data_IF_538564408780
#
_entry.id   IF_538564408780
#
_cell.length_a   1.000
_cell.length_b   1.000
_cell.length_c   1.000
_cell.angle_alpha   90.00
_cell.angle_beta   90.00
_cell.angle_gamma   90.00
#
_symmetry.space_group_name_H-M   'P 1'
#
loop_
_entity.id
_entity.type
_entity.pdbx_description
1 polymer ?
#
# COMPACT_ATOMS: atom_id res chain seq x y z
N UNK A 1 -16.39 46.18 88.64
CA UNK A 1 -15.56 44.36 88.38
C UNK A 1 -16.70 43.91 87.22
N UNK A 2 -16.24 43.80 85.52
CA UNK A 2 -16.84 42.65 84.91
C UNK A 2 -15.77 41.27 84.60
N UNK A 3 -16.19 40.37 84.54
CA UNK A 3 -15.69 39.22 84.03
C UNK A 3 -15.15 39.24 82.08
N UNK A 4 -13.89 39.18 82.54
CA UNK A 4 -13.32 38.50 81.04
C UNK A 4 -13.42 37.24 80.13
N UNK A 5 -14.26 37.46 79.10
CA UNK A 5 -14.63 36.16 78.85
C UNK A 5 -13.35 35.57 77.59
N UNK A 6 -12.41 34.53 77.43
CA UNK A 6 -11.88 34.25 76.53
C UNK A 6 -12.48 33.23 75.72
N UNK A 7 -12.48 33.91 74.43
CA UNK A 7 -13.30 32.65 73.38
C UNK A 7 -12.30 32.03 72.52
N UNK A 8 -11.87 30.56 72.90
CA UNK A 8 -10.64 29.89 72.15
C UNK A 8 -10.63 29.95 70.51
N UNK A 9 -9.94 30.24 69.78
CA UNK A 9 -10.53 30.06 68.06
C UNK A 9 -9.78 28.33 68.18
N UNK A 10 -10.85 27.75 67.43
CA UNK A 10 -10.73 26.51 67.00
C UNK A 10 -10.36 26.72 65.25
N UNK A 11 -9.04 26.39 65.16
CA UNK A 11 -8.44 26.64 63.77
C UNK A 11 -8.92 25.28 63.17
N UNK A 12 -9.59 25.45 62.10
CA UNK A 12 -9.94 24.34 60.89
C UNK A 12 -9.32 23.97 60.36
N UNK A 13 -8.14 22.75 59.98
CA UNK A 13 -7.07 22.78 59.08
C UNK A 13 -8.16 22.08 58.30
N UNK A 14 -8.42 22.48 56.96
CA UNK A 14 -8.42 21.69 55.71
C UNK A 14 -7.85 21.21 55.37
N UNK A 15 -7.53 19.89 55.40
CA UNK A 15 -6.96 18.72 54.61
C UNK A 15 -7.39 18.34 53.13
N UNK A 16 -6.61 19.26 52.03
CA UNK A 16 -7.08 19.58 50.87
C UNK A 16 -6.29 17.90 50.34
N UNK A 17 -7.10 17.03 50.21
CA UNK A 17 -7.22 15.89 49.36
C UNK A 17 -6.79 15.49 47.63
N UNK A 18 -5.88 16.11 47.50
CA UNK A 18 -5.34 15.82 46.28
C UNK A 18 -5.82 14.64 45.78
N UNK A 19 -6.67 14.34 44.81
CA UNK A 19 -7.17 13.17 44.13
C UNK A 19 -6.40 12.93 42.90
N UNK A 20 -5.03 11.81 42.75
CA UNK A 20 -4.25 11.79 41.85
C UNK A 20 -5.14 11.87 40.44
N UNK A 21 -4.97 12.91 39.63
CA UNK A 21 -5.64 12.74 37.92
C UNK A 21 -4.74 12.05 37.50
N UNK A 22 -5.57 10.66 37.44
CA UNK A 22 -5.16 9.49 36.50
C UNK A 22 -5.52 10.11 35.06
N UNK A 23 -4.28 10.70 34.47
CA UNK A 23 -4.19 10.94 32.93
C UNK A 23 -3.99 10.01 32.43
N UNK A 24 -5.42 9.42 31.91
CA UNK A 24 -5.49 8.16 30.95
C UNK A 24 -4.70 8.39 29.79
N UNK A 25 -3.51 8.21 29.72
CA UNK A 25 -2.85 8.16 28.24
C UNK A 25 -3.60 7.45 26.98
N UNK A 26 -4.23 8.51 26.59
CA UNK A 26 -4.61 8.20 25.52
C UNK A 26 -4.03 6.83 24.86
N UNK A 27 -4.51 6.12 24.28
CA UNK A 27 -3.61 4.84 23.84
C UNK A 27 -2.89 4.94 22.06
N UNK A 28 -1.65 4.82 22.19
CA UNK A 28 -1.10 5.45 21.22
C UNK A 28 -1.61 4.12 20.05
N UNK A 29 -1.95 5.20 18.53
CA UNK A 29 -2.71 4.09 17.26
C UNK A 29 -1.76 4.24 16.76
N UNK A 30 -1.30 3.14 15.82
CA UNK A 30 -0.40 2.63 14.88
C UNK A 30 -1.18 2.43 13.93
N UNK A 31 -1.40 3.29 12.97
CA UNK A 31 -2.28 3.81 11.80
C UNK A 31 -1.98 2.83 10.23
N UNK A 32 -2.50 1.75 9.76
CA UNK A 32 -1.74 1.27 8.20
C UNK A 32 -2.50 1.46 6.93
N UNK A 33 -2.11 1.62 6.61
CA UNK A 33 -3.02 2.24 4.90
C UNK A 33 -1.89 0.80 4.05
N UNK A 34 -3.62 0.35 2.93
CA UNK A 34 -3.93 -0.58 2.06
C UNK A 34 -4.62 -0.24 1.03
N UNK A 35 -4.34 -1.45 0.11
CA UNK A 35 -5.35 -1.78 -0.66
C UNK A 35 -6.13 -2.83 -0.87
N UNK A 36 -7.53 -2.58 -1.06
CA UNK A 36 -8.03 -4.24 -1.62
C UNK A 36 -8.07 -5.20 -2.92
N UNK A 37 -6.38 -5.22 -2.92
CA UNK A 37 -5.71 -5.54 -4.04
C UNK A 37 -5.46 -7.28 -3.82
N UNK A 38 -5.01 -8.13 -4.39
CA UNK A 38 -3.94 -9.15 -4.59
C UNK A 38 -2.73 -8.88 -3.93
N UNK A 39 -1.99 -7.80 -4.83
CA UNK A 39 -0.32 -7.50 -4.59
C UNK A 39 -0.45 -7.27 -2.85
N UNK A 40 -1.42 -7.07 -2.01
CA UNK A 40 -1.62 -6.85 -0.58
C UNK A 40 -2.12 -7.72 0.25
N UNK A 41 -1.85 -8.99 -0.44
CA UNK A 41 -2.19 -10.27 0.22
C UNK A 41 -2.30 -10.42 1.60
N UNK A 42 -1.07 -9.89 2.09
CA UNK A 42 -0.55 -10.27 3.42
C UNK A 42 -1.50 -9.06 4.53
N UNK A 43 -2.14 -7.67 3.77
CA UNK A 43 -2.54 -7.03 4.56
C UNK A 43 -4.01 -7.12 4.70
N UNK A 44 -4.52 -8.09 3.39
CA UNK A 44 -6.01 -8.82 3.52
C UNK A 44 -5.95 -9.62 4.27
N UNK A 45 -5.50 -10.76 4.46
CA UNK A 45 -4.95 -12.23 5.30
C UNK A 45 -5.32 -11.10 6.53
N UNK A 46 -4.17 -10.03 7.33
CA UNK A 46 -4.22 -9.85 8.83
C UNK A 46 -5.69 -9.56 8.77
N UNK A 47 -6.69 -8.76 8.35
CA UNK A 47 -7.59 -8.10 8.17
C UNK A 47 -8.39 -9.29 8.32
N UNK A 48 -8.63 -10.12 7.77
CA UNK A 48 -9.54 -11.13 7.84
C UNK A 48 -9.12 -12.11 9.09
N UNK A 49 -7.80 -12.28 9.73
CA UNK A 49 -7.48 -13.11 10.80
C UNK A 49 -8.19 -12.05 11.94
N UNK A 50 -7.89 -10.61 11.39
CA UNK A 50 -8.66 -9.67 12.93
C UNK A 50 -10.21 -10.15 13.11
N UNK A 51 -10.90 -10.25 12.10
CA UNK A 51 -11.90 -10.42 12.18
C UNK A 51 -12.53 -11.90 12.94
N UNK A 52 -11.39 -12.89 12.59
CA UNK A 52 -11.99 -13.77 13.52
C UNK A 52 -11.29 -13.88 14.57
N UNK A 53 -10.74 -13.00 15.14
CA UNK A 53 -10.42 -12.70 16.97
C UNK A 53 -8.86 -13.11 16.85
N UNK A 54 -8.12 -13.34 15.73
CA UNK A 54 -6.59 -13.69 15.94
C UNK A 54 -5.56 -12.46 15.25
N UNK A 55 -5.83 -11.88 15.86
CA UNK A 55 -5.19 -10.24 15.31
C UNK A 55 -3.41 -10.65 15.45
N UNK A 56 -2.73 -10.98 14.58
CA UNK A 56 -1.60 -11.07 14.94
C UNK A 56 -0.27 -9.79 15.01
N UNK A 57 -1.02 -9.07 14.33
CA UNK A 57 -0.27 -7.42 14.66
C UNK A 57 -0.48 -6.92 15.69
N UNK A 58 -1.78 -7.03 15.73
CA UNK A 58 -1.93 -6.21 17.17
C UNK A 58 -1.40 -6.65 18.41
N UNK A 59 -1.11 -8.26 18.60
CA UNK A 59 -0.36 -9.08 19.36
C UNK A 59 0.94 -8.88 19.68
N UNK A 60 1.43 -8.26 18.47
CA UNK A 60 2.80 -8.49 18.24
C UNK A 60 3.36 -6.55 18.73
N UNK A 61 1.92 -5.89 19.03
CA UNK A 61 2.32 -4.21 19.10
C UNK A 61 2.68 -4.31 20.15
N UNK A 62 3.84 -2.94 20.93
CA UNK A 62 3.99 -2.63 22.37
C UNK A 62 2.66 -2.83 23.25
N UNK A 63 2.66 -2.88 24.23
CA UNK A 63 1.62 -2.64 25.38
C UNK A 63 0.98 -1.05 24.90
N UNK A 64 -0.41 -1.24 24.99
CA UNK A 64 -0.92 0.06 25.13
C UNK A 64 -1.21 0.83 23.75
N UNK A 65 -0.35 0.54 22.47
CA UNK A 65 -0.37 0.26 21.00
C UNK A 65 -1.41 -0.11 20.43
N UNK A 66 -2.62 0.55 19.98
CA UNK A 66 -3.60 0.05 18.93
C UNK A 66 -3.27 -0.06 17.50
N UNK A 67 -3.88 -0.76 16.93
CA UNK A 67 -3.70 -1.30 15.49
C UNK A 67 -5.02 -0.41 14.66
N UNK A 68 -4.78 0.06 13.89
CA UNK A 68 -6.18 0.70 12.76
C UNK A 68 -5.74 0.45 11.50
N UNK A 69 -6.27 0.23 10.90
CA UNK A 69 -5.97 0.12 9.29
C UNK A 69 -7.20 1.04 8.36
N UNK A 70 -6.37 0.96 7.34
CA UNK A 70 -7.46 2.35 6.83
C UNK A 70 -7.15 1.83 5.02
N UNK A 71 -8.17 2.00 4.37
CA UNK A 71 -8.50 1.40 2.97
C UNK A 71 -7.87 2.65 1.94
N UNK A 72 -7.20 2.52 0.74
CA UNK A 72 -7.13 3.28 0.13
C UNK A 72 -7.36 2.93 -1.66
N UNK A 73 -8.09 3.75 -2.25
CA UNK A 73 -8.29 3.08 -3.85
C UNK A 73 -6.27 2.90 -4.49
N UNK A 74 -5.75 3.73 -4.12
CA UNK A 74 -4.07 3.63 -4.86
C UNK A 74 -3.46 4.18 -4.20
N UNK A 75 -1.97 4.26 -4.54
CA UNK A 75 -0.93 4.56 -3.75
C UNK A 75 -0.92 6.42 -3.84
N UNK A 76 -0.88 7.06 -4.18
CA UNK A 76 -0.96 8.75 -4.15
C UNK A 76 -1.31 9.09 -3.07
N UNK A 77 -2.63 8.57 -2.77
CA UNK A 77 -3.71 8.96 -1.68
C UNK A 77 -3.07 8.35 -0.38
N UNK A 78 -2.93 7.34 -0.40
CA UNK A 78 -1.80 6.70 0.54
C UNK A 78 -0.89 7.48 1.25
N UNK A 79 0.10 8.43 0.30
CA UNK A 79 1.16 8.87 0.49
C UNK A 79 0.80 10.05 0.68
N UNK A 80 0.00 10.94 0.41
CA UNK A 80 -0.28 11.94 0.56
C UNK A 80 -1.13 12.00 2.20
N UNK A 81 -1.91 10.81 3.11
CA UNK A 81 -2.51 10.70 4.01
C UNK A 81 -1.27 10.38 4.89
N UNK A 82 0.00 9.66 4.77
CA UNK A 82 1.10 9.49 5.13
C UNK A 82 2.02 10.29 5.69
N UNK A 83 1.96 11.49 4.79
CA UNK A 83 3.02 12.89 4.79
C UNK A 83 2.37 13.39 5.47
N UNK A 84 0.90 13.68 5.90
CA UNK A 84 0.05 14.35 6.16
C UNK A 84 0.01 13.71 7.65
N UNK A 85 0.65 12.82 8.31
CA UNK A 85 0.46 12.06 9.72
C UNK A 85 -0.96 11.85 9.76
N UNK A 86 -1.97 11.38 8.71
CA UNK A 86 -2.88 10.24 9.07
C UNK A 86 -3.34 8.98 8.89
N UNK A 87 -1.77 8.77 8.61
CA UNK A 87 -1.58 6.88 8.45
C UNK A 87 0.08 6.84 9.03
N UNK A 88 0.52 5.96 9.49
CA UNK A 88 1.96 5.48 10.43
C UNK A 88 2.74 4.88 9.01
N UNK A 89 2.39 4.10 8.48
CA UNK A 89 2.61 2.84 8.09
C UNK A 89 1.80 2.84 6.50
N UNK A 90 2.33 2.27 5.23
CA UNK A 90 1.62 2.13 4.10
C UNK A 90 2.05 1.16 2.85
N UNK A 91 1.59 0.03 2.68
CA UNK A 91 1.83 -1.05 1.73
C UNK A 91 1.41 0.42 0.87
N UNK A 92 2.28 0.32 -0.56
CA UNK A 92 2.17 0.79 -1.56
C UNK A 92 3.40 0.49 -2.62
N UNK A 93 2.95 1.02 -3.63
CA UNK A 93 3.54 0.97 -5.33
C UNK A 93 5.16 1.89 -5.22
N UNK A 94 6.19 1.19 -5.86
CA UNK A 94 7.11 1.82 -5.81
C UNK A 94 6.90 3.18 -6.28
N UNK A 95 6.11 3.27 -7.68
CA UNK A 95 6.10 5.30 -7.75
C UNK A 95 5.37 6.05 -7.22
N UNK A 96 4.70 5.69 -6.72
CA UNK A 96 4.06 6.25 -5.08
C UNK A 96 5.05 7.02 -4.00
N UNK A 97 5.79 5.93 -3.93
CA UNK A 97 6.86 6.13 -3.01
C UNK A 97 7.93 6.81 -3.06
N UNK A 98 8.23 6.82 -4.45
CA UNK A 98 9.36 7.58 -5.30
C UNK A 98 9.10 9.18 -5.28
N UNK A 99 7.62 9.07 -5.94
CA UNK A 99 6.94 10.73 -6.30
C UNK A 99 7.37 11.00 -5.10
N UNK A 100 6.67 10.52 -3.78
CA UNK A 100 6.75 11.12 -2.17
C UNK A 100 7.95 11.37 -1.79
N UNK A 101 9.02 10.60 -2.43
CA UNK A 101 10.36 10.85 -1.89
C UNK A 101 10.64 11.76 -2.56
N UNK A 102 11.06 11.51 -3.68
CA UNK A 102 11.80 12.92 -4.53
C UNK A 102 10.98 14.61 -4.24
N UNK A 103 9.36 14.56 -4.18
CA UNK A 103 8.76 15.59 -3.60
C UNK A 103 9.52 16.45 -2.66
N UNK A 104 9.81 15.70 -1.56
CA UNK A 104 10.26 15.79 -0.27
C UNK A 104 12.07 15.56 -0.32
N UNK A 105 12.31 15.75 -1.34
CA UNK A 105 13.87 15.92 -1.57
C UNK A 105 14.62 14.71 -1.04
N UNK A 106 13.75 13.71 -0.63
CA UNK A 106 14.67 12.89 -0.02
C UNK A 106 14.86 12.45 1.64
N UNK A 107 13.56 13.68 2.52
CA UNK A 107 13.74 14.06 3.47
C UNK A 107 12.76 12.99 4.19
N UNK A 108 11.64 12.45 3.78
CA UNK A 108 10.29 12.27 4.56
C UNK A 108 10.23 10.36 4.53
N UNK A 109 10.48 10.18 3.20
CA UNK A 109 9.98 8.50 3.13
C UNK A 109 10.76 7.63 3.16
N UNK A 110 10.72 6.71 4.25
CA UNK A 110 11.27 5.48 4.32
C UNK A 110 10.84 3.66 3.82
N UNK A 111 11.36 3.26 3.19
CA UNK A 111 11.12 1.52 2.53
C UNK A 111 11.45 0.81 3.85
N UNK A 112 10.61 0.20 4.63
CA UNK A 112 10.64 -0.92 5.63
C UNK A 112 10.83 -2.35 5.35
N UNK A 113 10.03 -2.66 3.92
CA UNK A 113 10.05 -4.19 3.63
C UNK A 113 10.03 -3.97 2.19
N UNK A 114 10.07 -5.20 1.54
CA UNK A 114 9.55 -5.76 -0.01
C UNK A 114 8.17 -6.17 0.54
N UNK A 115 7.22 -6.06 -0.63
CA UNK A 115 5.80 -6.83 0.06
C UNK A 115 5.76 -7.48 -1.46
N UNK A 116 5.55 -7.20 -2.74
CA UNK A 116 5.02 -8.00 -3.50
C UNK A 116 5.78 -7.05 -5.14
N UNK A 117 6.19 -8.27 -6.08
CA UNK A 117 6.07 -7.74 -7.36
C UNK A 117 5.22 -8.62 -8.23
N UNK A 118 5.44 -7.90 -9.59
CA UNK A 118 4.40 -8.66 -10.49
C UNK A 118 2.60 -8.32 -10.12
N UNK A 119 1.84 -9.41 -10.84
CA UNK A 119 0.44 -9.20 -10.35
C UNK A 119 0.05 -7.96 -11.40
N UNK A 120 0.38 -7.41 -12.39
CA UNK A 120 0.23 -6.30 -13.28
C UNK A 120 0.24 -5.97 -14.41
N UNK A 121 -0.58 -5.51 -15.06
CA UNK A 121 -1.24 -6.10 -16.40
C UNK A 121 -1.88 -5.40 -17.39
N UNK A 122 -1.75 -5.48 -18.65
CA UNK A 122 -2.51 -4.35 -20.05
C UNK A 122 -3.56 -5.54 -20.19
N UNK A 123 -4.46 -5.25 -19.94
CA UNK A 123 -5.48 -6.50 -20.39
C UNK A 123 -6.61 -5.74 -21.65
N UNK A 124 -6.95 -5.98 -22.76
CA UNK A 124 -7.74 -5.38 -24.01
C UNK A 124 -8.30 -6.29 -24.03
N UNK A 125 -9.58 -6.08 -25.15
CA UNK A 125 -10.64 -6.87 -25.78
C UNK A 125 -10.22 -8.19 -26.53
N UNK A 126 -10.81 -9.09 -26.48
CA UNK A 126 -11.01 -10.39 -27.43
C UNK A 126 -11.25 -9.80 -28.59
N UNK A 127 -10.36 -9.86 -29.36
CA UNK A 127 -10.49 -9.31 -30.62
C UNK A 127 -10.70 -7.94 -31.44
N UNK A 128 -9.70 -7.34 -30.37
CA UNK A 128 -9.81 -5.99 -30.60
C UNK A 128 -8.54 -5.38 -31.42
N UNK A 129 -8.17 -6.17 -32.15
CA UNK A 129 -6.98 -6.34 -33.18
C UNK A 129 -5.63 -5.12 -32.53
N UNK A 130 -5.22 -5.14 -30.93
CA UNK A 130 -4.73 -4.62 -30.57
C UNK A 130 -3.39 -5.35 -29.86
N UNK A 131 -2.01 -5.38 -30.20
CA UNK A 131 -0.89 -6.56 -30.24
C UNK A 131 0.43 -5.55 -29.77
N UNK A 132 0.60 -4.44 -30.21
CA UNK A 132 1.65 -3.86 -30.10
C UNK A 132 1.37 -2.38 -29.67
N UNK A 133 1.94 -1.25 -28.96
CA UNK A 133 2.23 -0.26 -28.50
C UNK A 133 1.68 0.67 -30.08
N UNK A 134 1.96 0.79 -30.84
CA UNK A 134 1.47 1.33 -32.05
C UNK A 134 0.00 1.21 -32.43
N UNK A 135 -0.59 0.11 -32.00
CA UNK A 135 -2.06 -0.07 -32.19
C UNK A 135 -2.87 0.88 -31.43
N UNK A 136 -1.83 1.41 -30.54
CA UNK A 136 -2.78 2.57 -29.26
C UNK A 136 -2.67 3.89 -29.92
N UNK A 137 -2.79 3.92 -30.63
CA UNK A 137 -3.12 5.81 -31.70
C UNK A 137 -4.31 5.87 -31.88
N UNK A 138 -4.71 6.85 -30.95
CA UNK A 138 -6.18 6.94 -30.81
C UNK A 138 -7.30 6.52 -29.68
N UNK A 139 -6.36 5.58 -28.55
CA UNK A 139 -7.14 4.45 -27.86
C UNK A 139 -7.03 5.33 -26.73
N UNK A 140 -7.42 4.85 -25.52
CA UNK A 140 -8.01 5.29 -24.43
C UNK A 140 -7.20 4.19 -23.28
N UNK A 141 -6.05 4.17 -22.80
CA UNK A 141 -5.83 2.90 -21.54
C UNK A 141 -6.30 3.47 -20.22
N UNK A 142 -7.26 2.54 -19.60
CA UNK A 142 -7.37 2.85 -17.85
C UNK A 142 -6.68 3.11 -17.18
N UNK A 143 -6.27 3.38 -16.12
CA UNK A 143 -5.33 3.16 -14.67
C UNK A 143 -5.43 3.76 -13.81
N UNK A 144 -5.65 3.05 -12.34
CA UNK A 144 -6.21 3.09 -10.89
C UNK A 144 -6.00 4.76 -10.60
N UNK A 145 -5.31 5.25 -10.97
CA UNK A 145 -5.00 6.69 -10.51
C UNK A 145 -3.77 7.44 -11.08
N UNK A 146 -3.85 8.55 -11.13
CA UNK A 146 -2.61 9.43 -12.27
C UNK A 146 -1.60 9.26 -11.48
N UNK A 147 -0.31 8.68 -11.46
CA UNK A 147 1.24 8.67 -11.04
C UNK A 147 0.98 7.48 -9.95
N UNK A 148 0.32 6.37 -10.02
CA UNK A 148 0.58 4.88 -9.63
C UNK A 148 1.54 4.53 -10.55
N UNK A 149 1.69 2.98 -9.97
CA UNK A 149 2.97 2.64 -10.72
C UNK A 149 1.97 1.96 -11.90
N UNK A 150 1.06 1.72 -12.12
CA UNK A 150 0.33 1.08 -13.15
C UNK A 150 0.19 2.42 -14.15
N UNK A 151 -0.04 3.55 -13.73
CA UNK A 151 0.03 4.78 -14.57
C UNK A 151 1.71 4.93 -15.27
N UNK A 152 2.20 4.86 -14.54
CA UNK A 152 3.93 4.86 -14.65
C UNK A 152 4.24 4.29 -16.00
N UNK A 153 3.70 2.70 -15.75
CA UNK A 153 3.88 1.57 -16.49
C UNK A 153 3.09 1.35 -17.73
N UNK A 154 1.58 2.81 -18.08
CA UNK A 154 1.59 2.14 -19.20
C UNK A 154 1.44 3.05 -19.77
N UNK A 155 2.04 4.64 -19.42
CA UNK A 155 2.62 5.34 -20.35
C UNK A 155 4.35 4.83 -20.58
N UNK A 156 4.77 4.36 -20.01
CA UNK A 156 6.04 4.40 -20.08
C UNK A 156 6.43 2.97 -21.58
N UNK A 157 5.51 1.69 -21.04
CA UNK A 157 5.32 1.00 -22.35
C UNK A 157 4.79 1.64 -23.94
N UNK A 158 3.64 2.41 -23.73
CA UNK A 158 3.48 3.32 -25.18
C UNK A 158 4.50 4.22 -25.43
N UNK A 159 5.31 4.46 -24.55
CA UNK A 159 6.47 5.55 -25.23
C UNK A 159 7.29 4.78 -25.37
N UNK A 160 7.86 3.57 -25.08
CA UNK A 160 8.96 2.91 -25.46
C UNK A 160 8.47 1.90 -26.53
N UNK A 161 7.30 1.92 -26.99
CA UNK A 161 6.98 1.86 -28.85
C UNK A 161 6.57 2.55 -29.57
N UNK A 162 7.16 3.80 -29.16
CA UNK A 162 7.63 5.11 -30.19
C UNK A 162 5.91 6.53 -30.30
N UNK A 163 5.40 6.07 -29.23
CA UNK A 163 3.91 6.89 -28.81
C UNK A 163 4.83 8.10 -28.15
N UNK A 164 4.17 9.25 -28.45
CA UNK A 164 3.79 10.41 -27.68
C UNK A 164 2.78 10.35 -26.64
N UNK A 165 2.72 9.89 -25.35
CA UNK A 165 2.07 10.07 -24.63
C UNK A 165 2.55 11.44 -23.21
N UNK A 166 1.54 12.43 -22.97
CA UNK A 166 1.76 13.25 -21.72
C UNK A 166 0.58 13.24 -21.37
N UNK A 167 0.34 13.96 -19.95
CA UNK A 167 -0.89 14.63 -19.10
C UNK A 167 -2.21 14.82 -20.36
N UNK A 168 -1.92 15.88 -20.83
CA UNK A 168 -2.58 16.23 -21.59
C UNK A 168 -3.59 15.78 -23.02
N UNK A 169 -2.97 13.87 -22.78
CA UNK A 169 -2.87 13.49 -24.10
C UNK A 169 -1.87 13.00 -24.79
N UNK A 170 -1.96 12.99 -26.30
CA UNK A 170 -0.82 12.61 -27.57
C UNK A 170 -1.20 11.57 -28.41
N UNK A 171 -0.30 10.80 -28.80
CA UNK A 171 -1.01 10.05 -29.64
C UNK A 171 -2.00 8.28 -29.33
N UNK A 172 -1.84 8.23 -27.55
CA UNK A 172 -2.93 7.33 -27.00
C UNK A 172 -2.98 8.58 -25.59
N UNK A 173 -3.92 8.32 -25.20
CA UNK A 173 -4.63 8.86 -24.30
C UNK A 173 -4.90 7.65 -22.97
N UNK A 174 -4.13 8.31 -21.40
CA UNK A 174 -4.40 7.36 -20.69
C UNK A 174 -5.25 7.80 -19.14
N UNK A 175 -6.15 7.13 -19.38
CA UNK A 175 -6.85 8.17 -18.49
C UNK A 175 -7.08 7.13 -16.70
N UNK A 176 -6.96 7.81 -15.78
CA UNK A 176 -6.91 7.70 -14.46
C UNK A 176 -8.65 7.34 -14.22
N UNK A 177 -8.54 6.07 -13.28
CA UNK A 177 -10.11 6.06 -12.73
C UNK A 177 -9.95 4.64 -11.61
N UNK A 178 -11.12 4.45 -10.62
CA UNK A 178 -11.15 3.73 -9.70
C UNK A 178 -11.08 2.37 -10.69
N UNK A 179 -10.63 1.53 -9.84
CA UNK A 179 -10.58 -0.12 -11.08
C UNK A 179 -11.85 -0.21 -10.52
N UNK A 180 -12.91 -0.37 -9.70
CA UNK A 180 -14.42 -0.68 -10.36
C UNK A 180 -14.84 0.16 -11.11
N UNK A 181 -14.70 1.51 -11.12
CA UNK A 181 -15.28 2.38 -12.85
C UNK A 181 -14.02 1.95 -13.51
N UNK A 182 -13.32 1.33 -13.72
CA UNK A 182 -12.57 0.72 -14.99
C UNK A 182 -13.24 -0.49 -15.72
N UNK A 183 -13.68 -0.88 -14.48
CA UNK A 183 -14.34 -2.50 -15.28
C UNK A 183 -15.71 -1.74 -15.38
N UNK A 184 -16.67 -1.33 -15.52
CA UNK A 184 -17.41 -0.98 -15.94
C UNK A 184 -17.41 0.15 -17.06
N UNK A 185 -16.00 1.17 -17.08
CA UNK A 185 -15.83 1.59 -18.46
C UNK A 185 -15.24 0.32 -19.57
N UNK A 186 -14.41 -0.57 -19.38
CA UNK A 186 -14.22 -1.48 -20.16
C UNK A 186 -15.24 -2.37 -20.53
N UNK A 187 -16.10 -2.56 -19.71
CA UNK A 187 -17.95 -3.21 -20.00
C UNK A 187 -18.43 -3.04 -21.46
N UNK A 188 -17.96 -1.88 -20.90
CA UNK A 188 -19.07 -0.62 -22.12
C UNK A 188 -18.86 -0.56 -23.24
N UNK A 189 -17.11 -0.45 -23.53
CA UNK A 189 -16.39 0.09 -24.46
C UNK A 189 -15.95 1.44 -24.52
N UNK A 190 -16.34 1.96 -23.27
CA UNK A 190 -15.50 3.50 -23.21
C UNK A 190 -14.16 3.36 -22.99
N UNK A 191 -13.38 2.50 -22.81
CA UNK A 191 -12.00 2.40 -22.72
C UNK A 191 -11.58 1.11 -23.59
N UNK A 192 -10.26 1.27 -24.28
CA UNK A 192 -10.10 0.08 -25.20
C UNK A 192 -9.37 -1.12 -24.53
N UNK A 193 -8.27 -0.31 -23.19
CA UNK A 193 -7.48 -1.21 -22.40
C UNK A 193 -7.63 -0.66 -21.19
N UNK A 194 -7.25 -1.94 -20.31
CA UNK A 194 -6.91 -1.68 -19.12
C UNK A 194 -5.35 -2.18 -18.46
N UNK A 195 -4.53 -0.70 -17.90
CA UNK A 195 -3.63 -1.68 -17.36
C UNK A 195 -3.95 -1.38 -15.46
N UNK A 196 -3.89 -2.59 -15.09
CA UNK A 196 -4.18 -2.88 -13.85
C UNK A 196 -3.44 -3.99 -12.86
N UNK A 197 -3.70 -3.93 -11.53
CA UNK A 197 -3.57 -4.78 -10.31
C UNK A 197 -4.10 -6.20 -10.32
N UNK A 198 -3.93 -7.28 -9.87
CA UNK A 198 -5.26 -8.27 -9.46
C UNK A 198 -5.58 -8.26 -8.28
N UNK A 199 -7.27 -8.39 -8.09
CA UNK A 199 -7.64 -9.41 -8.78
C UNK A 199 -8.29 -8.70 -10.27
N UNK A 200 -8.13 -7.08 -10.23
CA UNK A 200 -8.80 -6.19 -11.75
C UNK A 200 -8.74 -7.20 -13.21
N UNK A 201 -6.83 -7.90 -13.01
CA UNK A 201 -6.59 -8.18 -14.18
C UNK A 201 -7.44 -9.70 -14.23
N UNK A 202 -7.53 -10.60 -13.39
CA UNK A 202 -8.86 -11.85 -13.53
C UNK A 202 -9.78 -11.72 -13.59
N UNK A 203 -10.34 -10.31 -12.93
CA UNK A 203 -12.07 -9.82 -12.91
C UNK A 203 -12.34 -9.53 -14.87
N UNK A 204 -11.61 -8.91 -15.53
CA UNK A 204 -11.58 -8.43 -16.46
C UNK A 204 -11.48 -9.41 -17.73
N UNK A 205 -10.60 -10.26 -17.30
CA UNK A 205 -10.69 -11.72 -18.42
C UNK A 205 -11.45 -12.68 -18.06
N UNK A 206 -11.41 -12.89 -16.91
CA UNK A 206 -13.00 -13.90 -16.43
C UNK A 206 -14.67 -13.84 -16.73
N UNK A 207 -14.65 -12.40 -16.42
CA UNK A 207 -16.12 -11.62 -16.20
C UNK A 207 -16.51 -10.75 -17.86
N UNK A 208 -15.30 -10.17 -18.10
CA UNK A 208 -15.59 -9.33 -19.22
C UNK A 208 -14.70 -9.75 -21.39
N UNK A 209 -14.67 -10.94 -21.00
CA UNK A 209 -13.75 -11.58 -22.28
C UNK A 209 -12.63 -10.58 -22.69
N UNK A 210 -11.57 -9.95 -21.36
CA UNK A 210 -10.42 -9.41 -21.57
C UNK A 210 -9.41 -10.47 -22.17
N UNK A 211 -8.46 -10.29 -22.75
CA UNK A 211 -7.06 -10.91 -22.73
C UNK A 211 -5.96 -9.97 -22.55
N UNK A 212 -5.25 -10.49 -21.53
CA UNK A 212 -3.71 -9.97 -21.31
C UNK A 212 -2.68 -9.70 -22.45
N UNK A 213 -2.20 -8.50 -22.55
CA UNK A 213 -1.52 -8.46 -23.95
C UNK A 213 -0.17 -7.96 -22.94
N UNK A 214 0.34 -7.41 -22.11
CA UNK A 214 1.82 -7.46 -21.51
C UNK A 214 1.36 -7.49 -19.97
N UNK A 215 2.27 -8.09 -19.48
CA UNK A 215 2.18 -8.71 -18.23
C UNK A 215 3.74 -7.45 -17.34
N UNK A 216 3.83 -7.21 -16.51
CA UNK A 216 5.33 -6.22 -16.05
C UNK A 216 5.39 -7.00 -14.89
N UNK A 217 6.40 -8.23 -15.10
CA UNK A 217 6.33 -9.42 -13.56
C UNK A 217 7.68 -8.89 -12.84
N UNK A 218 8.23 -7.93 -13.00
CA UNK A 218 9.43 -6.59 -12.39
C UNK A 218 8.63 -5.75 -11.79
N UNK A 219 7.82 -5.65 -12.16
CA UNK A 219 7.79 -4.91 -11.29
C UNK A 219 7.21 -4.46 -10.18
N UNK A 220 7.81 -3.42 -9.03
CA UNK A 220 7.72 -3.75 -7.78
C UNK A 220 6.68 -3.19 -7.26
N UNK A 221 5.56 -3.69 -7.47
CA UNK A 221 4.20 -3.19 -7.29
C UNK A 221 3.82 -3.26 -5.65
N UNK A 222 4.22 -3.37 -4.69
CA UNK A 222 3.91 -2.99 -3.17
C UNK A 222 5.37 -3.34 -2.13
N UNK A 223 5.49 -2.12 -1.45
CA UNK A 223 6.59 -2.09 -0.03
C UNK A 223 5.62 -1.77 0.45
N UNK A 224 6.26 -2.22 2.00
CA UNK A 224 5.77 -1.12 3.25
C UNK A 224 6.78 0.08 3.22
N UNK A 225 5.79 1.22 3.47
CA UNK A 225 6.70 2.69 3.45
C UNK A 225 6.18 3.28 4.83
N UNK A 226 7.17 4.27 5.48
CA UNK A 226 6.61 4.99 7.23
C UNK A 226 7.01 6.15 6.23
N UNK A 227 6.84 7.13 7.13
CA UNK A 227 7.53 8.47 7.42
C UNK A 227 8.44 9.01 8.46
N UNK A 228 9.52 9.38 8.07
CA UNK A 228 10.87 9.46 9.04
C UNK A 228 9.97 10.54 10.21
N UNK A 229 8.79 11.24 10.25
CA UNK A 229 8.28 11.55 11.44
C UNK A 229 7.34 10.49 12.02
N UNK A 230 6.96 9.53 11.53
CA UNK A 230 6.31 8.54 12.07
C UNK A 230 7.70 7.33 12.78
N UNK A 231 8.65 7.33 12.28
CA UNK A 231 10.10 6.72 12.73
C UNK A 231 10.11 6.86 14.07
N UNK A 232 10.57 8.52 13.78
CA UNK A 232 10.63 9.24 15.09
C UNK A 232 10.32 9.21 16.25
N UNK A 233 8.72 9.16 16.17
CA UNK A 233 7.56 9.29 17.31
C UNK A 233 7.25 7.66 17.61
N UNK A 234 7.36 6.59 16.65
CA UNK A 234 6.78 5.18 17.06
C UNK A 234 7.61 3.90 16.48
N UNK A 235 8.58 4.41 16.70
CA UNK A 235 9.77 3.30 15.86
C UNK A 235 9.60 1.63 16.69
N UNK A 236 9.42 1.98 17.87
CA UNK A 236 9.24 0.38 18.51
C UNK A 236 7.78 -0.26 17.59
N UNK A 237 6.30 0.46 17.98
CA UNK A 237 5.60 -0.31 17.02
C UNK A 237 5.34 0.00 15.54
N UNK A 238 6.51 0.35 14.91
CA UNK A 238 6.66 0.51 13.45
C UNK A 238 7.27 -1.19 13.04
N UNK A 239 8.43 -1.11 13.57
CA UNK A 239 9.51 -2.21 13.76
C UNK A 239 8.53 -3.53 14.24
N UNK A 240 7.73 -3.72 15.09
CA UNK A 240 7.04 -4.51 15.98
C UNK A 240 6.05 -5.21 14.55
N UNK A 241 5.31 -4.12 14.53
CA UNK A 241 4.61 -4.28 12.86
C UNK A 241 5.47 -4.79 11.58
N UNK A 242 6.43 -4.49 11.38
CA UNK A 242 7.10 -5.07 10.24
C UNK A 242 7.75 -6.76 10.32
N UNK A 243 7.87 -7.04 11.36
CA UNK A 243 8.25 -8.12 11.93
C UNK A 243 7.13 -9.21 12.19
N UNK A 244 6.15 -8.78 12.77
CA UNK A 244 4.77 -9.51 12.39
C UNK A 244 4.53 -9.63 11.13
N UNK A 245 4.42 -8.63 9.96
CA UNK A 245 4.63 -8.99 9.05
C UNK A 245 5.01 -10.23 7.96
N UNK A 246 6.46 -9.96 8.04
CA UNK A 246 7.17 -11.08 7.74
C UNK A 246 6.79 -12.56 8.26
N UNK A 247 6.44 -12.61 10.17
CA UNK A 247 6.10 -13.87 10.11
C UNK A 247 4.71 -14.31 9.85
N UNK A 248 3.73 -13.51 9.29
CA UNK A 248 2.66 -13.97 8.26
C UNK A 248 2.57 -13.82 7.16
N UNK A 249 3.84 -13.37 6.48
CA UNK A 249 4.62 -13.56 5.25
C UNK A 249 4.74 -15.04 5.00
N UNK A 250 5.68 -15.30 6.28
CA UNK A 250 6.14 -16.96 5.73
C UNK A 250 4.97 -17.95 6.36
N UNK A 251 4.19 -17.81 7.09
CA UNK A 251 2.57 -18.50 7.22
C UNK A 251 1.95 -18.79 5.99
N UNK A 252 2.03 -17.53 5.09
CA UNK A 252 0.77 -17.50 3.99
C UNK A 252 2.01 -18.63 2.94
N UNK A 253 3.11 -18.33 2.69
CA UNK A 253 3.96 -18.82 1.98
C UNK A 253 3.80 -20.49 2.16
N UNK A 254 3.76 -21.26 3.60
CA UNK A 254 3.73 -22.32 3.83
C UNK A 254 2.23 -23.28 3.86
N UNK A 255 0.98 -22.30 3.66
CA UNK A 255 -0.22 -22.89 3.53
C UNK A 255 -0.43 -22.05 2.32
N UNK A 256 -0.27 -22.92 0.98
CA UNK A 256 -1.25 -21.69 0.23
C UNK A 256 -2.74 -22.03 0.13
N UNK A 257 -3.12 -22.87 0.45
CA UNK A 257 -4.83 -22.86 0.73
C UNK A 257 -5.14 -22.16 1.61
N UNK A 258 -4.72 -22.29 3.09
CA UNK A 258 -5.17 -21.12 3.95
C UNK A 258 -4.90 -19.59 3.33
N UNK A 259 -3.68 -19.43 2.93
CA UNK A 259 -3.70 -18.20 2.16
C UNK A 259 -4.59 -17.49 1.36
N UNK A 260 -5.39 -18.65 0.01
CA UNK A 260 -6.40 -18.32 -0.63
C UNK A 260 -7.30 -17.88 0.13
N UNK A 261 -7.58 -18.98 0.97
CA UNK A 261 -8.92 -18.79 2.08
C UNK A 261 -9.37 -17.23 2.28
N UNK A 262 -8.12 -17.11 2.95
CA UNK A 262 -8.18 -15.67 3.75
C UNK A 262 -8.21 -14.46 3.26
N UNK A 263 -7.00 -14.42 2.21
CA UNK A 263 -7.18 -13.50 0.96
C UNK A 263 -8.44 -12.99 -0.06
N UNK A 264 -9.01 -14.01 0.20
CA UNK A 264 -10.49 -14.41 -0.65
C UNK A 264 -11.22 -13.67 0.04
N UNK A 265 -11.82 -13.87 1.06
CA UNK A 265 -12.70 -13.58 2.25
C UNK A 265 -11.96 -12.14 2.37
N UNK A 266 -11.06 -11.73 2.95
CA UNK A 266 -10.74 -10.54 3.67
C UNK A 266 -10.91 -9.43 2.10
N UNK A 267 -10.45 -9.64 1.21
CA UNK A 267 -11.02 -9.30 -0.11
C UNK A 267 -12.30 -8.86 -0.46
N UNK A 268 -13.57 -9.92 -0.26
CA UNK A 268 -14.83 -9.77 -0.42
C UNK A 268 -15.11 -8.67 0.98
N UNK A 269 -14.92 -8.78 2.05
CA UNK A 269 -15.23 -7.59 2.92
C UNK A 269 -14.37 -6.59 2.62
N UNK A 270 -13.19 -6.24 2.61
CA UNK A 270 -12.38 -5.00 1.86
C UNK A 270 -13.64 -3.86 0.74
N UNK A 271 -14.24 -5.08 -0.12
CA UNK A 271 -14.71 -4.35 -0.89
C UNK A 271 -16.21 -4.48 -1.15
N UNK A 272 -16.40 -4.93 0.46
CA UNK A 272 -17.97 -4.99 0.82
C UNK A 272 -18.82 -5.72 -0.04
N UNK A 273 -18.38 -6.52 -0.75
CA UNK A 273 -19.02 -7.65 -2.42
C UNK A 273 -18.98 -9.09 -1.90
N UNK A 274 -19.44 -10.13 -2.09
CA UNK A 274 -19.07 -11.29 -2.28
C UNK A 274 -17.33 -11.40 -2.84
N UNK A 275 -17.06 -12.63 -1.64
CA UNK A 275 -16.06 -12.74 -2.30
C UNK A 275 -15.43 -13.65 -3.40
N UNK A 276 -14.67 -13.64 -4.32
CA UNK A 276 -14.51 -13.59 -5.66
C UNK A 276 -14.45 -15.33 -5.66
N UNK A 277 -14.85 -15.61 -6.56
CA UNK A 277 -14.92 -17.37 -6.76
C UNK A 277 -13.85 -17.55 -6.57
N UNK A 278 -13.69 -19.33 -5.84
CA UNK A 278 -12.36 -19.86 -5.32
C UNK A 278 -11.56 -19.91 -6.46
N UNK A 279 -12.09 -20.65 -7.69
CA UNK A 279 -10.88 -21.10 -8.31
C UNK A 279 -10.70 -19.70 -9.57
N UNK A 280 -10.28 -18.38 -8.97
CA UNK A 280 -10.08 -17.56 -9.67
C UNK A 280 -8.41 -16.98 -8.81
N UNK A 281 -9.18 -17.31 -7.25
CA UNK A 281 -7.79 -16.62 -6.39
C UNK A 281 -6.55 -17.39 -6.45
N UNK A 282 -6.49 -18.51 -7.16
CA UNK A 282 -4.89 -19.42 -7.19
C UNK A 282 -4.08 -19.16 -7.99
N UNK A 283 -4.80 -18.80 -9.70
CA UNK A 283 -4.68 -18.28 -10.82
C UNK A 283 -3.86 -16.51 -10.81
N UNK A 284 -4.91 -16.14 -9.91
CA UNK A 284 -4.81 -14.79 -9.37
C UNK A 284 -3.49 -14.52 -8.76
N UNK A 285 -3.06 -15.13 -7.96
CA UNK A 285 -2.09 -15.53 -6.61
C UNK A 285 -0.91 -15.59 -7.80
N UNK A 286 -0.98 -16.47 -8.58
CA UNK A 286 0.11 -17.09 -9.07
C UNK A 286 0.90 -15.77 -9.70
N UNK A 287 0.39 -14.84 -10.52
CA UNK A 287 0.98 -13.65 -11.00
C UNK A 287 1.77 -12.51 -9.97
N UNK A 288 1.70 -12.64 -8.95
CA UNK A 288 2.18 -12.53 -7.68
C UNK A 288 2.98 -13.05 -6.80
N UNK A 289 4.46 -12.06 -7.55
CA UNK A 289 5.75 -12.76 -6.36
C UNK A 289 5.85 -11.96 -5.27
N UNK A 290 5.75 -13.06 -3.95
CA UNK A 290 5.62 -11.98 -3.18
C UNK A 290 7.12 -12.26 -2.39
N UNK A 291 7.50 -11.12 -1.41
CA UNK A 291 8.74 -11.34 -1.56
C UNK A 291 9.41 -12.33 -0.36
N UNK A 292 10.43 -13.24 -0.51
CA UNK A 292 11.25 -14.48 0.17
C UNK A 292 11.98 -14.07 1.12
N UNK A 293 12.27 -14.67 2.00
CA UNK A 293 13.47 -14.57 2.83
C UNK A 293 14.59 -14.03 2.07
N UNK A 294 15.66 -12.56 2.43
CA UNK A 294 16.90 -12.59 2.30
C UNK A 294 17.53 -12.00 3.02
N UNK A 295 18.68 -11.86 2.88
CA UNK A 295 20.20 -10.92 3.64
C UNK A 295 19.46 -9.84 3.29
N UNK A 296 19.80 -8.99 4.12
CA UNK A 296 19.67 -7.35 4.46
C UNK A 296 20.65 -6.52 3.32
N UNK A 297 21.38 -7.18 3.43
CA UNK A 297 22.64 -6.45 1.96
C UNK A 297 22.03 -6.67 0.62
N UNK A 298 22.12 -7.93 0.49
CA UNK A 298 21.19 -8.84 -0.76
C UNK A 298 19.81 -7.51 -0.95
N UNK A 299 18.84 -7.48 0.15
CA UNK A 299 17.34 -7.02 0.08
C UNK A 299 17.90 -5.66 -0.41
N UNK A 300 18.59 -5.12 0.46
CA UNK A 300 18.94 -3.36 0.18
C UNK A 300 19.53 -3.18 -1.72
N UNK A 301 20.19 -4.18 -2.11
CA UNK A 301 20.91 -3.80 -3.51
C UNK A 301 19.90 -4.25 -4.60
N UNK A 302 19.29 -5.34 -4.04
CA UNK A 302 18.24 -5.43 -5.22
C UNK A 302 16.63 -4.49 -5.23
N UNK A 303 16.71 -3.60 -3.73
CA UNK A 303 15.71 -2.47 -4.12
C UNK A 303 16.30 -1.59 -4.88
N UNK A 304 17.28 -0.80 -4.25
CA UNK A 304 17.79 -0.37 -4.86
C UNK A 304 17.82 0.11 -6.65
N UNK A 305 18.16 -1.38 -6.95
CA UNK A 305 17.78 -1.26 -8.65
C UNK A 305 16.99 -1.38 -8.98
N UNK A 306 15.45 -1.95 -8.44
CA UNK A 306 14.08 -2.12 -8.61
C UNK A 306 13.92 -0.43 -8.48
N UNK A 307 14.13 0.81 -7.49
CA UNK A 307 13.65 1.68 -7.69
C UNK A 307 14.23 2.50 -8.19
N UNK A 308 15.74 2.45 -9.29
CA UNK A 308 16.47 2.91 -9.96
C UNK A 308 15.79 3.16 -11.02
N UNK A 309 14.86 1.89 -11.41
CA UNK A 309 14.31 1.33 -12.71
C UNK A 309 13.08 2.48 -12.55
N UNK A 310 11.93 2.47 -11.58
CA UNK A 310 10.99 3.12 -11.10
C UNK A 310 11.13 4.54 -11.43
N UNK A 311 12.16 5.16 -10.86
CA UNK A 311 12.20 6.30 -11.10
C UNK A 311 12.57 6.56 -12.55
N UNK A 312 13.70 6.19 -13.69
CA UNK A 312 13.55 6.52 -15.08
C UNK A 312 12.23 6.20 -15.10
N UNK A 313 11.70 5.25 -15.03
CA UNK A 313 10.14 4.99 -16.26
C UNK A 313 9.50 6.38 -15.39
N UNK A 314 9.31 6.50 -13.89
CA UNK A 314 8.67 7.88 -14.18
C UNK A 314 8.85 9.04 -14.67
N UNK A 315 10.25 9.13 -14.98
CA UNK A 315 10.84 10.83 -15.55
C UNK A 315 10.85 10.95 -17.17
N UNK A 316 10.84 9.32 -17.76
CA UNK A 316 10.66 9.05 -19.19
C UNK A 316 9.50 9.29 -19.17
N UNK A 317 8.20 8.94 -18.72
CA UNK A 317 7.10 9.27 -18.36
C UNK A 317 6.28 10.67 -18.27
N UNK A 318 7.55 11.45 -17.68
CA UNK A 318 7.21 13.20 -17.56
C UNK A 318 6.41 13.22 -16.51
N UNK A 319 5.98 11.80 -15.75
CA UNK A 319 5.53 12.14 -14.40
C UNK A 319 5.84 12.70 -13.05
N UNK A 320 7.17 12.72 -13.12
CA UNK A 320 8.22 13.14 -12.12
C UNK A 320 9.20 13.27 -12.74
N UNK A 321 9.55 15.04 -11.96
CA UNK A 321 10.73 15.56 -12.11
C UNK A 321 11.51 16.03 -11.28
N UNK A 322 13.07 15.83 -11.50
CA UNK A 322 13.75 15.73 -10.52
C UNK A 322 14.23 14.26 -9.68
N UNK A 323 14.80 14.10 -8.97
CA UNK A 323 15.84 12.89 -8.27
C UNK A 323 15.78 13.08 -6.99
N UNK A 324 15.84 12.20 -5.87
CA UNK A 324 16.63 12.47 -4.91
C UNK A 324 17.41 11.22 -4.20
N UNK A 325 18.66 11.35 -3.56
CA UNK A 325 19.26 10.07 -3.12
C UNK A 325 18.94 9.15 -2.83
N UNK A 326 19.12 8.13 -2.64
CA UNK A 326 17.97 6.50 -3.08
C UNK A 326 18.42 5.90 -1.55
N UNK A 327 20.09 6.47 -0.76
CA UNK A 327 20.33 5.78 0.51
C UNK A 327 19.16 6.04 1.36
N UNK A 328 18.80 7.78 2.02
CA UNK A 328 17.74 7.67 3.00
C UNK A 328 16.38 6.74 2.49
N UNK A 329 16.25 6.52 1.03
CA UNK A 329 14.88 6.11 1.14
C UNK A 329 14.68 4.62 1.58
N UNK A 330 16.35 3.98 1.98
CA UNK A 330 16.29 2.29 2.13
C UNK A 330 17.04 2.46 3.31
N UNK A 331 17.74 3.26 4.25
CA UNK A 331 18.19 3.08 5.34
C UNK A 331 17.35 2.59 6.69
N UNK A 332 15.96 2.41 6.53
CA UNK A 332 15.67 1.98 7.81
C UNK A 332 14.42 0.53 7.20
N UNK A 333 15.20 0.47 6.02
CA UNK A 333 14.78 -1.50 6.27
C UNK A 333 15.07 -2.44 7.52
N UNK A 334 14.24 -3.14 7.64
CA UNK A 334 13.87 -3.78 8.64
C UNK A 334 14.14 -5.42 8.43
N UNK A 335 15.33 -5.83 9.43
CA UNK A 335 15.72 -7.14 8.56
C UNK A 335 14.38 -8.23 9.33
N UNK A 336 14.73 -9.18 8.60
CA UNK A 336 13.86 -10.31 8.86
C UNK A 336 14.12 -11.20 10.06
N UNK A 337 13.33 -11.35 11.13
CA UNK A 337 13.66 -12.57 12.55
C UNK A 337 14.23 -13.56 11.58
N UNK A 338 15.76 -14.06 12.02
CA UNK A 338 16.52 -15.30 11.66
C UNK A 338 15.81 -16.41 12.48
N UNK A 339 15.27 -17.59 11.94
CA UNK A 339 14.79 -18.62 12.59
C UNK A 339 15.52 -19.01 13.67
#
# INVERSE_FOLDING_TARGET
MRPSSFFPLLGWFAVALVAPILVRAEAETLRVGFFPNLTHAPALAARQLEREGQDCHQAALPAGVKLEWRSFNAGPSAMEALLAGAIDVAYVGASPALNAHVRTKGAEIRVLAPVAQGGNALVVRAGSGLRTPKDFIGRNVGTPQLGNTQDVDARTWLREGGLNVHLGGGDARVVPAQNADLLLLFSRGEIDAVWTVEPWVTRLTSEFGGVVLHENKESLIAVLVTSRAALEKRRPAVDAFVRSHYALCARLRADQAWQEKLVRTGLGAELRSKPPKAELIGPALARVSFAVPEDLETRRARLSALFARALKDAQDSRLLKGDAPMGPLLESLVDEPQK
#
